data_IF_527081490020
#
_entry.id   IF_527081490020
#
_cell.length_a   1.000
_cell.length_b   1.000
_cell.length_c   1.000
_cell.angle_alpha   90.00
_cell.angle_beta   90.00
_cell.angle_gamma   90.00
#
_symmetry.space_group_name_H-M   'P 1'
#
loop_
_entity.id
_entity.type
_entity.pdbx_description
1 polymer ?
#
# COMPACT_ATOMS: atom_id res chain seq x y z
N UNK A 1 -39.27 -55.47 1.06
CA UNK A 1 -39.28 -54.29 1.10
C UNK A 1 -38.02 -53.67 1.92
N UNK A 2 -37.02 -54.13 2.33
CA UNK A 2 -36.32 -53.13 3.63
C UNK A 2 -34.65 -53.15 3.43
N UNK A 3 -33.63 -53.81 2.42
CA UNK A 3 -33.32 -54.37 2.18
C UNK A 3 -32.19 -52.93 1.05
N UNK A 4 -32.91 -52.86 0.14
CA UNK A 4 -32.54 -51.52 -0.53
C UNK A 4 -33.16 -50.15 0.01
N UNK A 5 -33.94 -50.29 0.64
CA UNK A 5 -34.13 -49.07 2.02
C UNK A 5 -32.75 -48.39 2.69
N UNK A 6 -32.36 -49.82 2.95
CA UNK A 6 -30.86 -50.04 4.09
C UNK A 6 -29.44 -49.36 3.31
N UNK A 7 -29.79 -49.66 2.06
CA UNK A 7 -28.39 -49.09 0.94
C UNK A 7 -28.57 -47.88 0.81
N UNK A 8 -30.16 -47.33 0.35
CA UNK A 8 -29.95 -45.86 -0.21
C UNK A 8 -30.06 -44.99 1.15
N UNK A 9 -29.95 -45.09 2.44
CA UNK A 9 -29.76 -44.38 3.69
C UNK A 9 -29.01 -44.12 4.04
N UNK A 10 -27.37 -45.83 3.77
CA UNK A 10 -26.11 -45.81 4.09
C UNK A 10 -25.53 -44.86 3.10
N UNK A 11 -25.86 -44.56 1.45
CA UNK A 11 -25.13 -44.36 0.26
C UNK A 11 -25.46 -42.73 0.96
N UNK A 12 -26.87 -42.22 1.12
CA UNK A 12 -27.39 -40.95 1.82
C UNK A 12 -26.14 -40.32 2.67
N UNK A 13 -26.27 -41.10 3.89
CA UNK A 13 -25.40 -40.56 5.09
C UNK A 13 -23.79 -40.87 4.28
N UNK A 14 -23.30 -41.50 3.61
CA UNK A 14 -21.93 -41.34 2.91
C UNK A 14 -21.78 -40.05 1.84
N UNK A 15 -22.99 -40.02 1.38
CA UNK A 15 -22.93 -38.98 0.46
C UNK A 15 -23.15 -37.24 1.12
N UNK A 16 -23.35 -37.11 1.95
CA UNK A 16 -23.44 -35.64 3.12
C UNK A 16 -22.39 -35.67 3.82
N UNK A 17 -21.56 -36.85 4.25
CA UNK A 17 -20.39 -37.15 4.72
C UNK A 17 -19.29 -36.78 4.18
N UNK A 18 -19.66 -37.12 2.35
CA UNK A 18 -18.47 -36.32 1.54
C UNK A 18 -18.12 -34.76 1.60
N UNK A 19 -20.07 -34.64 1.50
CA UNK A 19 -20.42 -33.26 0.92
C UNK A 19 -19.65 -32.24 2.20
N UNK A 20 -19.85 -32.87 3.49
CA UNK A 20 -18.71 -32.47 4.56
C UNK A 20 -17.69 -32.26 4.39
N UNK A 21 -17.06 -33.14 3.82
CA UNK A 21 -15.28 -33.51 3.72
C UNK A 21 -14.95 -32.40 3.38
N UNK A 22 -15.49 -32.10 1.88
CA UNK A 22 -15.17 -30.77 1.20
C UNK A 22 -15.42 -29.42 1.35
N UNK A 23 -15.89 -29.30 2.99
CA UNK A 23 -16.95 -28.14 3.23
C UNK A 23 -15.61 -27.33 3.81
N UNK A 24 -14.32 -26.73 3.09
CA UNK A 24 -14.07 -25.35 2.87
C UNK A 24 -13.09 -25.51 1.60
N UNK A 25 -12.03 -26.54 1.02
CA UNK A 25 -10.81 -26.52 0.26
C UNK A 25 -9.70 -27.30 1.68
N UNK A 26 -9.26 -28.30 1.06
CA UNK A 26 -7.40 -29.29 1.25
C UNK A 26 -6.85 -27.98 2.03
N UNK A 27 -5.96 -28.80 2.11
CA UNK A 27 -4.29 -27.43 3.38
C UNK A 27 -4.05 -26.90 2.48
N UNK A 28 -3.33 -27.44 0.68
CA UNK A 28 -3.12 -27.25 -0.39
C UNK A 28 -3.78 -26.17 -0.90
N UNK A 29 -5.01 -26.52 -1.29
CA UNK A 29 -6.11 -25.39 -1.91
C UNK A 29 -5.87 -24.03 -1.53
N UNK A 30 -6.26 -23.96 0.23
CA UNK A 30 -6.01 -23.03 0.94
C UNK A 30 -4.75 -22.38 0.53
N UNK A 31 -3.40 -22.86 0.77
CA UNK A 31 -2.48 -22.26 0.65
C UNK A 31 -2.55 -21.53 -1.40
N UNK A 32 -2.97 -22.16 -2.05
CA UNK A 32 -3.07 -21.75 -3.78
C UNK A 32 -4.11 -20.90 -3.51
N UNK A 33 -5.02 -20.67 -2.91
CA UNK A 33 -6.24 -19.21 -2.73
C UNK A 33 -5.57 -18.45 -2.34
N UNK A 34 -4.88 -18.27 -1.34
CA UNK A 34 -4.21 -17.38 -0.57
C UNK A 34 -2.75 -16.68 -1.24
N UNK A 35 -2.50 -18.17 -1.51
CA UNK A 35 -1.20 -16.91 -2.83
C UNK A 35 -1.65 -17.44 -4.66
N UNK A 36 -2.57 -16.86 -4.67
CA UNK A 36 -3.13 -17.04 -5.81
C UNK A 36 -2.57 -15.63 -6.82
N UNK A 37 -2.48 -15.09 -7.88
CA UNK A 37 -1.96 -13.93 -8.51
C UNK A 37 -2.99 -13.13 -7.68
N UNK A 38 -2.45 -11.41 -7.98
CA UNK A 38 -3.44 -10.75 -7.28
C UNK A 38 -3.39 -10.74 -5.47
N UNK A 39 -3.43 -11.80 -5.10
CA UNK A 39 -3.46 -12.12 -3.44
C UNK A 39 -2.72 -10.81 -2.87
N UNK A 40 -2.20 -9.62 -3.11
CA UNK A 40 -1.93 -8.71 -2.47
C UNK A 40 -3.47 -7.64 -2.77
N UNK A 41 -3.81 -8.32 -3.01
CA UNK A 41 -5.18 -7.25 -3.31
C UNK A 41 -6.54 -7.96 -2.90
N UNK A 42 -6.69 -9.27 -3.22
CA UNK A 42 -7.73 -10.47 -2.52
C UNK A 42 -7.74 -10.25 -1.05
N UNK A 43 -6.39 -10.73 -0.76
CA UNK A 43 -5.98 -10.66 1.11
C UNK A 43 -6.44 -9.41 1.85
N UNK A 44 -6.96 -7.97 0.75
CA UNK A 44 -7.10 -6.74 1.34
C UNK A 44 -8.47 -6.96 2.27
N UNK A 45 -9.26 -7.64 1.96
CA UNK A 45 -10.19 -8.19 2.60
C UNK A 45 -9.93 -9.25 3.42
N UNK A 46 -10.46 -9.36 4.44
CA UNK A 46 -10.31 -9.92 6.01
C UNK A 46 -11.01 -10.85 6.16
N UNK A 47 -12.40 -10.85 5.46
CA UNK A 47 -13.48 -11.67 5.84
C UNK A 47 -13.44 -12.58 4.84
N UNK A 48 -12.79 -12.15 3.45
CA UNK A 48 -12.62 -12.76 2.35
C UNK A 48 -11.65 -14.33 2.71
N UNK A 49 -10.37 -13.60 3.37
CA UNK A 49 -9.22 -14.13 3.87
C UNK A 49 -9.95 -15.85 4.56
N UNK A 50 -10.89 -15.12 5.79
CA UNK A 50 -11.13 -16.01 7.02
C UNK A 50 -12.24 -17.00 6.22
N UNK A 51 -13.01 -16.37 4.96
CA UNK A 51 -14.25 -16.96 4.32
C UNK A 51 -15.10 -17.05 5.48
N UNK A 52 -15.32 -16.00 6.30
CA UNK A 52 -16.38 -15.73 6.80
C UNK A 52 -17.31 -14.30 7.00
N UNK A 53 -18.76 -14.23 7.36
CA UNK A 53 -19.08 -13.60 7.08
C UNK A 53 -18.99 -12.08 7.46
N UNK A 54 -19.28 -10.87 6.95
CA UNK A 54 -18.85 -9.55 7.87
C UNK A 54 -20.14 -9.31 8.87
N UNK A 55 -21.28 -10.23 8.54
CA UNK A 55 -22.04 -10.11 10.12
C UNK A 55 -22.15 -10.89 11.15
N UNK A 56 -21.09 -11.99 10.96
CA UNK A 56 -20.39 -12.79 11.92
C UNK A 56 -19.68 -12.34 13.50
N UNK A 57 -20.42 -13.54 14.20
CA UNK A 57 -19.46 -12.61 15.66
C UNK A 57 -18.39 -12.96 15.65
N UNK A 58 -18.05 -12.20 16.82
CA UNK A 58 -16.70 -12.10 17.14
C UNK A 58 -15.85 -14.18 17.76
N UNK A 59 -17.05 -13.96 17.95
CA UNK A 59 -16.68 -16.74 18.87
C UNK A 59 -16.31 -16.76 17.18
N UNK A 60 -17.49 -16.47 16.11
CA UNK A 60 -16.96 -17.78 14.77
C UNK A 60 -15.72 -17.10 14.19
N UNK A 61 -15.47 -15.58 14.24
CA UNK A 61 -13.85 -15.24 13.64
C UNK A 61 -13.05 -15.67 13.73
N UNK A 62 -12.52 -16.05 15.69
CA UNK A 62 -12.05 -16.57 16.56
C UNK A 62 -11.97 -18.15 16.25
N UNK A 63 -12.53 -18.24 15.96
CA UNK A 63 -13.32 -20.09 15.66
C UNK A 63 -12.13 -20.39 13.73
N UNK A 64 -12.88 -19.31 12.95
CA UNK A 64 -12.29 -19.51 11.98
C UNK A 64 -10.92 -19.21 11.41
N UNK A 65 -10.59 -18.46 12.08
CA UNK A 65 -8.89 -17.96 12.06
C UNK A 65 -8.28 -19.54 12.65
N UNK A 66 -9.06 -20.06 13.97
CA UNK A 66 -8.01 -21.10 14.60
C UNK A 66 -7.60 -22.32 13.65
N UNK A 67 -8.89 -22.76 12.87
CA UNK A 67 -9.52 -23.60 11.76
C UNK A 67 -8.05 -23.47 10.66
N UNK A 68 -8.15 -22.46 10.01
CA UNK A 68 -7.43 -21.88 8.73
C UNK A 68 -5.67 -21.94 9.10
N UNK A 69 -5.70 -21.42 10.18
CA UNK A 69 -4.55 -20.75 10.68
C UNK A 69 -3.88 -22.84 11.17
N UNK A 70 -4.72 -23.92 11.39
CA UNK A 70 -4.10 -25.11 11.54
C UNK A 70 -3.80 -25.50 9.75
N UNK A 71 -4.47 -25.05 9.02
CA UNK A 71 -4.96 -25.98 7.45
C UNK A 71 -3.71 -25.41 6.91
N UNK A 72 -3.29 -23.75 7.48
CA UNK A 72 -2.25 -23.29 6.19
C UNK A 72 -0.62 -23.39 7.18
N UNK A 73 -0.63 -23.90 8.31
CA UNK A 73 0.41 -23.89 8.84
C UNK A 73 2.14 -24.80 8.61
N UNK A 74 3.01 -24.19 8.47
CA UNK A 74 4.31 -24.62 7.59
C UNK A 74 4.71 -26.00 8.34
N UNK A 75 4.71 -25.90 9.52
CA UNK A 75 5.03 -27.30 10.29
C UNK A 75 3.69 -28.40 9.85
N UNK A 76 2.70 -27.88 9.43
CA UNK A 76 2.16 -29.29 8.66
C UNK A 76 1.91 -29.28 7.16
N UNK A 77 2.47 -28.60 6.96
CA UNK A 77 2.71 -28.58 5.30
C UNK A 77 4.47 -28.36 5.06
N UNK A 78 5.04 -29.29 5.31
CA UNK A 78 6.48 -29.34 5.23
C UNK A 78 7.07 -29.28 3.74
N UNK A 79 6.19 -29.94 3.01
CA UNK A 79 6.41 -30.11 1.38
C UNK A 79 6.56 -29.21 0.66
N UNK A 80 5.68 -27.73 1.32
CA UNK A 80 5.14 -26.35 0.63
C UNK A 80 5.91 -25.62 1.91
N UNK A 81 6.57 -25.34 2.62
CA UNK A 81 6.38 -24.38 3.75
C UNK A 81 6.53 -23.11 3.75
N UNK A 82 7.39 -22.36 2.46
CA UNK A 82 7.46 -21.20 2.68
C UNK A 82 6.10 -21.10 1.74
N UNK A 83 5.23 -21.53 1.28
CA UNK A 83 4.22 -20.93 0.47
C UNK A 83 3.36 -20.84 1.79
N UNK A 84 2.82 -22.15 2.22
CA UNK A 84 2.04 -22.34 3.50
C UNK A 84 2.71 -21.04 5.03
N UNK A 85 3.76 -20.79 4.87
CA UNK A 85 4.16 -19.88 5.60
C UNK A 85 3.51 -18.37 4.98
N UNK A 86 3.60 -17.84 3.80
CA UNK A 86 2.63 -16.88 3.26
C UNK A 86 1.14 -16.70 3.35
N UNK A 87 0.58 -17.56 3.49
CA UNK A 87 -0.71 -18.09 3.88
C UNK A 87 -0.59 -18.01 4.92
N UNK A 88 -0.24 -18.58 6.03
CA UNK A 88 -0.16 -18.35 7.19
C UNK A 88 -0.33 -16.92 8.04
N UNK A 89 0.89 -15.97 7.19
CA UNK A 89 1.15 -14.50 7.51
C UNK A 89 -0.35 -14.01 6.99
N UNK A 90 -0.82 -14.07 5.81
CA UNK A 90 -2.57 -13.81 5.49
C UNK A 90 -3.11 -14.05 6.20
N UNK A 91 -3.42 -14.85 6.90
CA UNK A 91 -4.53 -15.58 7.58
C UNK A 91 -4.29 -14.70 9.03
N UNK A 92 -3.00 -14.78 9.45
CA UNK A 92 -3.04 -13.92 10.59
C UNK A 92 -3.01 -12.59 10.50
N UNK A 93 -2.50 -11.97 9.60
CA UNK A 93 -2.99 -10.25 9.44
C UNK A 93 -4.48 -10.26 9.54
N UNK A 94 -5.46 -10.97 8.46
CA UNK A 94 -6.95 -11.19 8.43
C UNK A 94 -7.12 -10.93 10.28
N UNK A 95 -7.00 -11.91 11.04
CA UNK A 95 -7.37 -11.83 12.01
C UNK A 95 -7.15 -10.81 13.08
N UNK A 96 -6.07 -9.84 12.67
CA UNK A 96 -5.37 -9.35 13.78
C UNK A 96 -6.58 -7.43 13.09
N UNK A 97 -6.76 -7.67 11.85
CA UNK A 97 -7.13 -6.80 11.19
C UNK A 97 -8.83 -6.50 12.12
N UNK A 98 -9.35 -7.85 12.10
CA UNK A 98 -10.95 -7.75 12.72
C UNK A 98 -10.77 -7.74 14.18
N UNK A 99 -9.57 -8.55 15.23
CA UNK A 99 -9.78 -8.48 16.51
C UNK A 99 -9.45 -6.71 16.83
N UNK A 100 -8.63 -6.25 16.51
CA UNK A 100 -8.59 -4.64 16.75
C UNK A 100 -9.65 -3.89 16.32
N UNK A 101 -10.34 -3.14 17.60
CA UNK A 101 -11.67 -2.84 17.55
C UNK A 101 -11.74 -1.42 16.26
N UNK A 102 -10.72 -0.29 16.56
CA UNK A 102 -10.95 0.45 15.09
C UNK A 102 -10.69 -0.11 13.95
N UNK A 103 -9.56 -1.11 13.53
CA UNK A 103 -9.61 -1.61 12.55
C UNK A 103 -10.98 -2.40 11.88
N UNK A 104 -11.34 -3.06 12.53
CA UNK A 104 -12.40 -3.69 12.64
C UNK A 104 -14.03 -2.62 11.91
N UNK A 105 -13.78 -1.91 13.05
CA UNK A 105 -14.88 -0.92 12.32
C UNK A 105 -14.73 -0.71 11.02
N UNK A 106 -13.45 0.15 10.99
CA UNK A 106 -13.40 0.26 9.40
C UNK A 106 -13.67 -0.66 8.16
N UNK A 107 -12.88 -1.93 8.58
CA UNK A 107 -13.75 -3.30 7.38
C UNK A 107 -15.11 -3.13 7.96
N UNK A 108 -15.96 -2.88 8.33
CA UNK A 108 -17.38 -2.95 8.41
C UNK A 108 -18.54 -1.81 7.70
N UNK A 109 -17.39 -0.75 8.07
CA UNK A 109 -17.60 0.66 7.10
C UNK A 109 -17.44 0.34 5.52
N UNK A 110 -16.55 -0.39 5.43
CA UNK A 110 -16.20 -0.50 3.92
C UNK A 110 -17.51 -1.47 3.17
N UNK A 111 -17.56 -2.60 3.85
CA UNK A 111 -18.52 -3.65 3.73
C UNK A 111 -19.90 -2.69 3.42
N UNK A 112 -20.65 -1.92 4.52
CA UNK A 112 -21.35 -1.23 3.99
C UNK A 112 -21.71 0.06 3.07
N UNK A 113 -20.33 0.25 2.83
CA UNK A 113 -20.58 1.42 1.68
C UNK A 113 -20.86 0.39 0.31
N UNK A 114 -20.06 -0.68 0.40
CA UNK A 114 -20.23 -1.91 -0.95
C UNK A 114 -21.53 -2.15 -1.01
N UNK A 115 -22.37 -2.78 0.51
CA UNK A 115 -23.84 -2.72 0.46
C UNK A 115 -24.20 -1.04 -0.20
N UNK A 116 -24.30 -0.65 0.02
CA UNK A 116 -24.83 0.81 -0.31
C UNK A 116 -24.87 0.93 -1.90
N UNK A 117 -23.48 0.79 -2.40
CA UNK A 117 -22.88 1.27 -3.34
C UNK A 117 -23.97 0.11 -4.16
N UNK A 118 -24.13 -1.11 -4.28
CA UNK A 118 -24.74 -2.20 -4.46
C UNK A 118 -26.48 -1.76 -4.94
N UNK A 119 -27.01 -1.34 -3.57
CA UNK A 119 -28.20 -0.96 -3.58
C UNK A 119 -28.43 0.08 -4.33
N UNK A 120 -28.03 0.89 -4.12
CA UNK A 120 -28.08 2.12 -5.53
C UNK A 120 -27.87 1.48 -6.84
N UNK A 121 -26.97 0.98 -7.18
CA UNK A 121 -26.73 0.49 -8.83
C UNK A 121 -28.17 -0.72 -8.98
N UNK A 122 -28.74 -1.75 -8.13
CA UNK A 122 -29.65 -2.38 -8.10
C UNK A 122 -30.86 -1.55 -8.73
N UNK A 123 -31.26 -0.10 -7.76
CA UNK A 123 -32.07 0.59 -8.13
C UNK A 123 -32.00 1.26 -8.83
N UNK A 124 -31.00 1.84 -9.86
CA UNK A 124 -31.20 2.45 -10.92
C UNK A 124 -31.36 1.06 -11.69
N UNK A 125 -30.60 0.35 -12.13
CA UNK A 125 -31.18 -0.66 -12.98
C UNK A 125 -32.78 -1.40 -13.15
N UNK A 126 -32.98 -1.25 -11.74
CA UNK A 126 -34.76 -1.19 -11.77
C UNK A 126 -35.03 -0.49 -13.04
N UNK A 127 -35.16 0.64 -12.05
CA UNK A 127 -35.71 2.38 -12.78
C UNK A 127 -35.30 2.03 -14.49
N UNK A 128 -34.00 1.78 -14.65
CA UNK A 128 -34.25 1.27 -16.58
C UNK A 128 -34.90 0.22 -17.26
N UNK A 129 -34.84 -0.76 -16.67
CA UNK A 129 -35.85 -2.26 -16.66
C UNK A 129 -36.90 -2.41 -16.93
N UNK A 130 -37.97 -0.67 -16.46
CA UNK A 130 -39.02 -0.74 -16.41
C UNK A 130 -39.72 -2.15 -16.10
N UNK A 131 -39.58 -2.42 -15.03
CA UNK A 131 -40.34 -3.46 -14.38
C UNK A 131 -39.48 -5.45 -14.91
N UNK A 132 -38.70 -4.87 -16.01
CA UNK A 132 -38.13 -6.47 -16.41
C UNK A 132 -37.04 -7.01 -15.02
N UNK A 133 -37.21 -8.15 -14.84
CA UNK A 133 -36.12 -8.83 -13.82
C UNK A 133 -34.65 -8.61 -14.25
N UNK A 134 -33.74 -8.12 -13.52
CA UNK A 134 -33.20 -8.19 -13.17
C UNK A 134 -31.93 -9.37 -12.57
N UNK A 135 -30.94 -9.05 -12.75
CA UNK A 135 -30.13 -10.52 -12.46
C UNK A 135 -29.50 -10.68 -10.60
N UNK A 136 -29.82 -9.15 -9.82
CA UNK A 136 -29.38 -9.32 -9.03
C UNK A 136 -30.70 -9.35 -7.89
N UNK A 137 -32.25 -9.86 -8.50
CA UNK A 137 -33.10 -10.00 -7.76
C UNK A 137 -32.69 -11.20 -7.00
N UNK A 138 -31.81 -12.37 -7.87
CA UNK A 138 -31.22 -13.72 -6.82
C UNK A 138 -30.47 -13.41 -6.04
N UNK A 139 -30.60 -13.94 -4.65
CA UNK A 139 -29.67 -13.47 -3.51
C UNK A 139 -28.57 -13.97 -3.82
N UNK A 140 -28.08 -14.89 -4.65
CA UNK A 140 -26.88 -15.28 -4.58
C UNK A 140 -26.16 -14.53 -5.59
N UNK A 141 -26.63 -13.76 -6.50
CA UNK A 141 -26.73 -12.97 -7.56
C UNK A 141 -25.91 -11.38 -6.43
N UNK A 142 -26.88 -10.89 -6.02
CA UNK A 142 -26.81 -9.57 -4.93
C UNK A 142 -25.41 -10.39 -4.02
N UNK A 143 -25.55 -10.86 -3.50
CA UNK A 143 -24.27 -11.37 -2.21
C UNK A 143 -23.39 -11.22 -3.09
N UNK A 144 -23.39 -12.12 -4.47
CA UNK A 144 -21.73 -12.12 -5.23
C UNK A 144 -21.28 -10.40 -6.07
N UNK A 145 -22.26 -9.33 -5.91
CA UNK A 145 -22.20 -8.43 -6.55
C UNK A 145 -21.56 -7.54 -5.17
N UNK A 146 -22.13 -7.36 -4.28
CA UNK A 146 -21.74 -7.22 -2.50
C UNK A 146 -20.33 -7.54 -2.48
N UNK A 147 -20.06 -8.83 -2.93
CA UNK A 147 -18.71 -9.08 -2.47
C UNK A 147 -17.82 -8.25 -3.45
N UNK A 148 -18.34 -8.35 -4.80
CA UNK A 148 -17.16 -7.58 -5.87
C UNK A 148 -17.07 -6.63 -5.40
N UNK A 149 -17.99 -5.82 -5.19
CA UNK A 149 -18.08 -4.46 -4.53
C UNK A 149 -17.24 -3.84 -3.46
N UNK A 150 -17.51 -4.53 -2.36
CA UNK A 150 -16.43 -5.15 -1.33
C UNK A 150 -15.09 -4.93 -2.03
N UNK A 151 -14.55 -6.41 -2.06
CA UNK A 151 -13.29 -6.61 -2.69
C UNK A 151 -12.48 -5.21 -3.84
N UNK A 152 -13.47 -5.01 -4.45
CA UNK A 152 -13.13 -3.31 -4.90
C UNK A 152 -12.60 -2.26 -3.90
N UNK A 153 -13.77 -1.74 -3.28
CA UNK A 153 -13.40 -0.58 -2.30
C UNK A 153 -12.09 -0.94 -1.18
N UNK A 154 -11.82 -2.39 -0.97
CA UNK A 154 -10.51 -2.28 -0.09
C UNK A 154 -9.72 -2.53 -0.96
N UNK A 155 -9.13 -2.67 -2.61
CA UNK A 155 -8.24 -2.59 -3.22
C UNK A 155 -8.11 -0.91 -3.71
N UNK A 156 -8.99 0.08 -3.56
CA UNK A 156 -8.91 1.39 -4.11
C UNK A 156 -8.27 1.87 -2.85
N UNK A 157 -8.86 1.93 -1.79
CA UNK A 157 -8.54 2.26 -0.62
C UNK A 157 -6.90 1.95 -0.03
N UNK A 158 -6.30 0.79 -0.60
CA UNK A 158 -4.79 0.64 -0.33
C UNK A 158 -4.09 1.35 -1.44
N UNK A 159 -4.73 1.05 -3.03
CA UNK A 159 -3.82 1.98 -3.80
C UNK A 159 -4.28 3.80 -3.22
N UNK A 160 -5.20 4.05 -3.06
CA UNK A 160 -4.83 5.40 -2.23
C UNK A 160 -4.15 5.67 -1.16
N UNK A 161 -4.05 4.90 -0.35
CA UNK A 161 -2.92 4.51 0.42
C UNK A 161 -1.19 4.62 0.04
N UNK A 162 -1.35 3.91 -0.84
CA UNK A 162 0.19 4.03 -1.52
C UNK A 162 0.12 4.94 -1.97
N UNK A 163 -0.42 5.67 -2.62
CA UNK A 163 -0.75 6.65 -3.60
C UNK A 163 0.12 7.86 -2.65
N UNK A 164 -0.77 8.28 -1.38
CA UNK A 164 -0.24 9.55 -0.41
C UNK A 164 1.13 8.95 0.29
N UNK A 165 1.54 7.89 0.48
CA UNK A 165 2.66 7.52 0.93
C UNK A 165 3.38 7.68 0.04
N UNK A 166 3.52 7.67 -0.94
CA UNK A 166 4.49 7.97 -1.93
C UNK A 166 4.42 9.27 -2.23
N UNK A 167 3.64 9.79 -2.39
CA UNK A 167 3.87 11.50 -2.17
C UNK A 167 4.44 11.92 -0.81
N UNK A 168 3.81 11.16 0.24
CA UNK A 168 4.57 12.35 1.18
C UNK A 168 5.97 11.95 1.67
N UNK A 169 6.82 10.43 1.05
CA UNK A 169 7.40 10.80 0.60
C UNK A 169 8.89 11.19 -0.17
N UNK A 170 8.30 11.45 -1.43
CA UNK A 170 8.60 12.56 -2.62
C UNK A 170 8.80 13.75 -1.62
N UNK A 171 8.03 14.81 -1.19
CA UNK A 171 7.81 15.34 -0.46
C UNK A 171 8.75 15.70 1.12
N UNK A 172 9.43 14.66 1.65
CA UNK A 172 10.30 14.73 2.61
C UNK A 172 11.92 14.78 1.93
N UNK A 173 11.57 13.92 0.95
CA UNK A 173 12.87 13.74 -0.08
C UNK A 173 13.13 15.44 -0.72
N UNK A 174 12.66 15.83 -1.30
CA UNK A 174 12.78 17.17 -1.96
C UNK A 174 12.90 18.20 -0.76
N UNK A 175 12.71 18.37 0.41
CA UNK A 175 12.50 19.03 1.35
C UNK A 175 13.69 18.97 1.50
N UNK A 176 14.30 17.41 1.74
CA UNK A 176 15.61 17.21 2.03
C UNK A 176 17.35 17.85 1.70
N UNK A 177 16.43 17.75 0.36
CA UNK A 177 17.37 18.43 -1.25
C UNK A 177 17.42 19.62 -0.57
N UNK A 178 16.45 19.86 -0.42
CA UNK A 178 16.65 21.76 -1.14
C UNK A 178 16.91 22.32 0.30
N UNK A 179 16.74 21.67 1.80
CA UNK A 179 17.92 21.69 2.76
C UNK A 179 19.17 22.06 2.89
N UNK A 180 19.58 20.48 2.03
CA UNK A 180 21.53 20.25 1.66
C UNK A 180 22.04 21.08 0.89
N UNK A 181 21.06 21.97 -0.49
CA UNK A 181 21.58 22.77 -0.88
C UNK A 181 21.67 24.35 -0.31
N UNK A 182 20.95 24.40 0.51
CA UNK A 182 20.60 26.00 1.26
C UNK A 182 21.77 25.97 2.32
N UNK A 183 22.00 24.72 3.29
CA UNK A 183 23.17 24.33 3.95
C UNK A 183 24.55 24.21 2.99
N UNK A 184 24.85 23.89 1.67
CA UNK A 184 25.93 23.91 0.75
C UNK A 184 25.70 25.57 0.44
N UNK A 185 24.78 26.20 0.25
CA UNK A 185 25.12 27.82 -0.12
C UNK A 185 25.29 28.48 0.79
N UNK A 186 24.99 28.15 1.94
CA UNK A 186 25.64 28.94 2.96
C UNK A 186 26.84 28.67 3.01
N UNK A 187 27.38 27.26 3.31
CA UNK A 187 28.63 27.27 3.66
C UNK A 187 29.39 27.83 2.65
N UNK A 188 29.15 27.61 1.10
CA UNK A 188 30.48 28.49 0.45
C UNK A 188 29.94 29.56 0.49
N UNK A 189 28.85 30.64 0.73
CA UNK A 189 28.76 31.85 0.58
C UNK A 189 29.84 32.25 1.97
N UNK A 190 29.89 31.67 3.16
CA UNK A 190 30.98 32.09 4.10
C UNK A 190 32.34 31.74 4.21
N UNK A 191 32.68 30.68 3.71
CA UNK A 191 33.93 30.54 2.89
C UNK A 191 34.21 31.69 1.68
N UNK A 192 33.70 31.72 0.98
CA UNK A 192 33.84 33.05 -0.23
C UNK A 192 34.43 34.14 0.46
N UNK A 193 33.53 34.76 1.73
CA UNK A 193 34.01 35.77 2.31
C UNK A 193 35.27 35.28 2.96
N UNK A 194 34.95 34.77 3.34
CA UNK A 194 36.45 34.33 4.35
C UNK A 194 37.40 34.34 3.63
N UNK A 195 37.73 33.89 2.84
CA UNK A 195 38.67 33.51 1.43
C UNK A 195 38.46 35.48 0.93
N UNK A 196 37.34 36.17 1.06
CA UNK A 196 37.57 37.91 0.56
C UNK A 196 38.38 38.51 0.94
N UNK A 197 37.92 38.15 2.63
CA UNK A 197 38.70 38.43 3.25
C UNK A 197 39.74 38.71 3.57
N UNK A 198 40.27 37.66 4.03
CA UNK A 198 41.89 36.78 4.23
C UNK A 198 42.75 37.68 2.69
N UNK A 199 42.06 37.29 1.57
CA UNK A 199 42.83 38.29 0.26
C UNK A 199 42.68 40.17 0.15
N UNK A 200 41.95 40.21 1.67
CA UNK A 200 41.90 41.66 1.53
C UNK A 200 42.83 42.76 1.62
N UNK A 201 43.89 42.00 2.06
CA UNK A 201 45.14 42.33 3.02
C UNK A 201 46.34 42.25 1.94
N UNK A 202 46.23 41.57 0.75
CA UNK A 202 47.12 40.94 -0.35
C UNK A 202 46.57 42.20 -1.00
N UNK A 203 45.62 42.27 -1.60
CA UNK A 203 44.63 43.50 -2.27
C UNK A 203 45.06 44.74 -1.98
N UNK A 204 44.67 45.15 -0.75
CA UNK A 204 45.14 46.54 -0.10
C UNK A 204 47.16 46.36 -0.47
N UNK A 205 47.56 45.77 -0.25
CA UNK A 205 49.25 46.09 -0.36
C UNK A 205 49.30 45.82 -1.84
N UNK A 206 48.83 45.54 -3.22
CA UNK A 206 48.84 45.09 -4.10
C UNK A 206 48.39 47.13 -4.63
N UNK A 207 47.53 47.37 -4.37
CA UNK A 207 46.93 49.01 -4.59
C UNK A 207 48.01 49.92 -3.73
N UNK A 208 48.46 49.83 -2.40
CA UNK A 208 49.43 50.70 -2.02
C UNK A 208 51.07 50.45 -3.21
N UNK A 209 50.93 49.39 -3.58
CA UNK A 209 52.00 49.17 -4.70
C UNK A 209 51.90 49.83 -5.71
N UNK A 210 50.57 49.63 -6.84
CA UNK A 210 50.51 50.49 -7.45
C UNK A 210 50.29 51.93 -7.49
N UNK A 211 49.57 52.04 -6.34
CA UNK A 211 49.57 53.98 -6.48
C UNK A 211 50.84 54.95 -6.09
N UNK A 212 52.09 53.87 -5.89
CA UNK A 212 53.08 54.73 -5.16
C UNK A 212 53.52 54.01 -6.75
N UNK A 213 53.68 53.28 -7.33
CA UNK A 213 54.54 53.33 -8.86
C UNK A 213 53.69 54.25 -9.74
N UNK A 214 52.33 54.89 -9.57
CA UNK A 214 51.34 55.82 -10.22
C UNK A 214 52.40 57.11 -10.08
N UNK A 215 52.18 57.45 -8.38
CA UNK A 215 53.06 58.65 -8.12
C UNK A 215 54.36 58.78 -8.86
N UNK A 216 54.78 57.60 -9.44
CA UNK A 216 56.45 58.04 -9.92
C UNK A 216 56.44 57.87 -11.47
N UNK A 217 55.54 57.74 -12.12
CA UNK A 217 54.94 57.90 -13.20
C UNK A 217 54.25 58.88 -13.60
N UNK A 218 54.66 60.04 -13.74
CA UNK A 218 53.54 60.90 -14.35
C UNK A 218 52.48 60.76 -15.55
N UNK A 219 51.39 61.43 -15.02
CA UNK A 219 49.88 61.19 -15.60
C UNK A 219 50.23 60.96 -17.36
N UNK A 220 50.02 59.64 -17.27
CA UNK A 220 48.28 59.36 -18.33
C UNK A 220 48.39 57.88 -18.99
N UNK A 221 46.89 57.67 -19.15
CA UNK A 221 46.07 56.55 -19.86
C UNK A 221 44.89 55.93 -18.69
N UNK A 222 43.87 56.42 -19.62
CA UNK A 222 42.59 55.78 -19.66
C UNK A 222 42.16 54.65 -18.52
N UNK A 223 41.04 55.21 -17.56
CA UNK A 223 39.97 54.02 -17.43
C UNK A 223 40.26 52.89 -16.93
N UNK A 224 40.39 52.83 -15.49
CA UNK A 224 40.00 51.57 -15.11
C UNK A 224 38.84 50.74 -15.69
N UNK A 225 39.21 49.79 -16.17
CA UNK A 225 37.59 48.94 -16.53
C UNK A 225 38.24 47.62 -15.69
N UNK A 226 37.08 47.25 -14.92
CA UNK A 226 36.98 46.69 -13.58
C UNK A 226 37.36 44.97 -14.39
N UNK A 227 38.10 43.96 -14.12
CA UNK A 227 38.49 42.30 -14.12
C UNK A 227 37.40 41.82 -14.47
N UNK A 228 36.88 41.31 -15.14
CA UNK A 228 35.78 40.59 -14.82
C UNK A 228 36.09 39.57 -14.20
N UNK A 229 35.12 38.55 -13.63
CA UNK A 229 35.29 37.39 -12.16
C UNK A 229 35.46 36.26 -13.36
N UNK A 230 36.85 35.97 -13.32
CA UNK A 230 37.21 34.88 -13.92
C UNK A 230 36.15 33.49 -12.73
N UNK A 231 35.50 33.03 -14.07
CA UNK A 231 34.90 31.67 -13.36
C UNK A 231 35.81 30.38 -12.64
N UNK A 232 35.89 29.98 -11.79
CA UNK A 232 37.08 28.78 -11.40
C UNK A 232 36.53 27.62 -12.29
N UNK A 233 37.41 27.08 -13.19
CA UNK A 233 37.03 25.68 -13.76
C UNK A 233 37.10 24.76 -12.53
N UNK A 234 35.82 23.62 -12.27
CA UNK A 234 35.86 22.75 -11.44
C UNK A 234 36.31 21.82 -12.23
N UNK A 235 37.40 20.88 -11.53
CA UNK A 235 38.11 19.91 -12.01
C UNK A 235 37.32 18.64 -11.57
#
# INVERSE_FOLDING_TARGET
MGEKDGLFSQFYSEVKVIEKRDSTLTPKQQIDRLNRPGCTYFNLNPFDVLQIDPDAKMSDIKSRYRQMSLLVHPDKNQDDAERAQKAFDAVTKAFKCLDDSPSYRKCLEVVQEAKDRVAKMVSEKRLKSKGQPIDEDDPAKYRHAVYVQTCKLFADLERLRVDEETKQQNERKRKAEEEEIHRFRVQYDREWRDNYEESRKDRIKSWRTFTAKKAKKGESLGGFKPPKPKMETRK
#
